data_IF_382002417250
#
_entry.id   IF_382002417250
#
_cell.length_a   1.000
_cell.length_b   1.000
_cell.length_c   1.000
_cell.angle_alpha   90.00
_cell.angle_beta   90.00
_cell.angle_gamma   90.00
#
_symmetry.space_group_name_H-M   'P 1'
#
loop_
_entity.id
_entity.type
_entity.pdbx_description
1 polymer ?
#
# COMPACT_ATOMS: atom_id res chain seq x y z
N UNK A 1 4.56 23.23 6.53
CA UNK A 1 4.96 23.06 5.20
C UNK A 1 4.03 21.44 5.43
N UNK A 2 2.73 21.42 4.62
CA UNK A 2 1.90 20.09 4.58
C UNK A 2 2.77 19.68 3.26
N UNK A 3 3.08 18.21 3.43
CA UNK A 3 3.70 17.42 2.66
C UNK A 3 2.34 16.17 2.96
N UNK A 4 2.08 15.87 1.83
CA UNK A 4 1.18 14.45 1.43
C UNK A 4 1.70 13.66 0.88
N UNK A 5 1.14 12.12 2.54
CA UNK A 5 2.37 11.31 2.12
C UNK A 5 1.76 10.03 1.20
N UNK A 6 2.16 9.76 0.56
CA UNK A 6 2.04 8.66 -0.46
C UNK A 6 2.96 7.81 -1.50
N UNK A 7 3.57 7.39 0.05
CA UNK A 7 4.52 6.40 -0.59
C UNK A 7 4.13 4.57 -1.12
N UNK A 8 3.79 4.18 -0.12
CA UNK A 8 3.00 2.64 -0.24
C UNK A 8 1.39 3.11 -0.81
N UNK A 9 1.05 2.98 -1.99
CA UNK A 9 -0.65 3.29 -2.33
C UNK A 9 -1.23 2.61 -1.46
N UNK A 10 -2.49 3.71 -1.47
CA UNK A 10 -3.92 3.40 -0.23
C UNK A 10 -3.34 3.30 1.33
N UNK A 11 -2.07 3.75 1.79
CA UNK A 11 -1.31 3.97 3.09
C UNK A 11 -2.37 4.83 3.44
N UNK A 12 -2.37 5.56 3.18
CA UNK A 12 -2.99 7.49 3.32
C UNK A 12 -4.49 7.57 3.65
N UNK A 13 -4.88 6.14 2.34
CA UNK A 13 -6.60 6.22 2.64
C UNK A 13 -7.57 5.28 3.53
N UNK A 14 -6.40 4.24 3.68
CA UNK A 14 -7.03 2.92 4.47
C UNK A 14 -6.35 2.92 6.17
N UNK A 15 -5.22 3.61 6.39
CA UNK A 15 -4.33 3.60 7.86
C UNK A 15 -4.84 4.67 8.65
N UNK A 16 -4.77 6.20 7.58
CA UNK A 16 -4.60 7.52 8.69
C UNK A 16 -6.10 7.65 8.49
N UNK A 17 -6.54 8.29 9.92
CA UNK A 17 -7.79 8.77 10.70
C UNK A 17 -7.79 10.32 10.01
N UNK A 18 -8.95 10.90 10.35
CA UNK A 18 -8.78 12.53 10.19
C UNK A 18 -8.31 12.96 10.94
N UNK A 19 -8.62 12.77 12.11
CA UNK A 19 -7.64 12.87 13.43
C UNK A 19 -6.19 12.77 13.41
N UNK A 20 -5.54 11.94 12.89
CA UNK A 20 -4.04 11.85 12.98
C UNK A 20 -3.56 11.82 11.74
N UNK A 21 -4.32 12.23 10.42
CA UNK A 21 -3.46 12.91 8.93
C UNK A 21 -2.69 13.45 8.81
N UNK A 22 -3.22 14.87 9.44
CA UNK A 22 -2.05 15.55 9.65
C UNK A 22 -0.51 15.70 10.39
N UNK A 23 -0.75 15.35 12.12
CA UNK A 23 0.66 14.90 12.38
C UNK A 23 1.38 14.14 11.61
N UNK A 24 0.60 12.82 10.33
CA UNK A 24 1.21 11.51 10.05
C UNK A 24 1.58 12.26 8.94
N UNK A 25 1.14 13.34 8.22
CA UNK A 25 2.15 13.68 7.39
C UNK A 25 2.79 14.36 7.21
N UNK A 26 3.20 15.69 8.43
CA UNK A 26 4.04 16.18 9.05
C UNK A 26 5.02 15.35 9.56
N UNK A 27 5.28 13.86 9.80
CA UNK A 27 5.88 12.71 10.62
C UNK A 27 7.02 12.54 9.50
N UNK A 28 8.23 12.38 9.72
CA UNK A 28 9.72 11.97 9.45
C UNK A 28 9.08 10.56 8.84
N UNK A 29 9.64 9.83 7.68
CA UNK A 29 8.94 8.27 7.72
C UNK A 29 9.81 7.42 8.29
N UNK A 30 11.16 8.18 8.27
CA UNK A 30 12.21 7.13 9.39
C UNK A 30 11.53 6.45 10.39
N UNK A 31 10.57 7.58 11.27
CA UNK A 31 10.07 7.52 12.64
C UNK A 31 8.73 6.69 12.76
N UNK A 32 7.95 6.27 11.55
CA UNK A 32 6.54 5.42 11.21
C UNK A 32 6.17 4.87 12.52
N UNK A 33 7.51 3.49 12.01
CA UNK A 33 7.10 2.05 12.74
C UNK A 33 7.21 2.32 14.02
N UNK A 34 7.80 3.22 14.86
CA UNK A 34 7.46 3.92 16.26
C UNK A 34 6.51 4.74 16.83
N UNK A 35 6.25 4.96 15.66
CA UNK A 35 4.73 6.22 16.11
C UNK A 35 3.81 5.29 15.63
N UNK A 36 3.19 5.24 14.70
CA UNK A 36 1.82 4.62 13.75
C UNK A 36 1.53 3.07 14.12
N UNK A 37 3.23 2.54 14.15
CA UNK A 37 2.62 0.49 14.31
C UNK A 37 1.40 -0.13 15.14
N UNK A 38 0.73 0.62 15.74
CA UNK A 38 -0.84 0.40 16.78
C UNK A 38 -1.69 1.07 15.84
N UNK A 39 -1.69 1.73 15.39
CA UNK A 39 -2.47 2.35 14.10
C UNK A 39 -3.02 1.15 12.87
N UNK A 40 -1.98 0.73 12.31
CA UNK A 40 -1.34 -0.46 11.93
C UNK A 40 -2.07 -1.58 11.88
N UNK A 41 -1.54 -1.84 13.35
CA UNK A 41 -2.13 -3.15 14.08
C UNK A 41 -3.50 -3.32 14.71
N UNK A 42 -4.04 -2.44 15.05
CA UNK A 42 -5.63 -1.95 14.96
C UNK A 42 -6.47 -2.25 14.64
N UNK A 43 -6.27 -1.84 12.95
CA UNK A 43 -6.45 -1.69 11.52
C UNK A 43 -6.36 -3.58 11.56
N UNK A 44 -5.21 -3.85 11.20
CA UNK A 44 -5.44 -5.65 10.79
C UNK A 44 -5.85 -5.98 11.67
N UNK A 45 -6.26 -5.95 13.48
CA UNK A 45 -6.88 -6.72 13.93
C UNK A 45 -8.64 -6.84 13.10
N UNK A 46 -8.74 -5.72 12.84
CA UNK A 46 -10.37 -5.11 12.72
C UNK A 46 -11.11 -5.37 11.37
N UNK A 47 -9.93 -5.22 10.67
CA UNK A 47 -10.51 -6.03 9.06
C UNK A 47 -9.87 -7.32 8.54
N UNK A 48 -8.59 -8.07 9.42
CA UNK A 48 -8.48 -9.18 9.20
C UNK A 48 -8.35 -10.51 10.02
N UNK A 49 -8.99 -9.80 11.73
CA UNK A 49 -8.74 -10.70 12.85
C UNK A 49 -7.70 -11.04 13.41
N UNK A 50 -6.28 -10.44 12.61
CA UNK A 50 -5.04 -10.72 13.27
C UNK A 50 -4.93 -10.53 14.78
N UNK A 51 -4.15 -11.56 15.13
CA UNK A 51 -3.34 -10.74 16.49
C UNK A 51 -2.71 -9.75 16.40
N UNK A 52 -2.06 -9.44 17.94
CA UNK A 52 -0.90 -8.37 17.69
C UNK A 52 0.14 -8.86 17.24
N UNK A 53 1.11 -10.19 17.19
CA UNK A 53 2.00 -10.82 17.09
C UNK A 53 2.07 -10.76 15.50
N UNK A 54 0.73 -11.08 15.05
CA UNK A 54 0.46 -11.75 13.60
C UNK A 54 0.95 -10.32 12.74
N UNK A 55 -0.20 -9.32 13.25
CA UNK A 55 -0.22 -7.74 12.62
C UNK A 55 1.33 -7.35 12.83
N UNK A 56 2.22 -7.76 13.68
CA UNK A 56 3.68 -6.81 13.57
C UNK A 56 4.22 -7.95 12.36
N UNK A 57 4.45 -9.20 12.45
CA UNK A 57 4.76 -10.03 11.57
C UNK A 57 4.55 -9.84 10.44
N UNK A 58 3.35 -9.54 9.85
CA UNK A 58 2.83 -9.06 8.52
C UNK A 58 3.10 -7.45 8.29
N UNK A 59 3.61 -6.39 8.84
CA UNK A 59 3.29 -5.22 8.86
C UNK A 59 5.19 -5.08 8.40
N UNK A 60 5.73 -5.99 8.81
CA UNK A 60 7.37 -6.10 9.25
C UNK A 60 7.45 -6.65 7.56
N UNK A 61 7.11 -7.91 7.08
CA UNK A 61 7.05 -8.85 5.99
C UNK A 61 7.07 -7.77 4.57
N UNK A 62 5.93 -7.55 5.12
CA UNK A 62 5.18 -6.62 3.66
C UNK A 62 6.34 -5.34 3.38
N UNK A 63 6.84 -4.69 4.30
CA UNK A 63 7.31 -3.42 4.38
C UNK A 63 7.07 -2.28 4.45
N UNK A 64 5.51 -1.97 4.98
CA UNK A 64 4.74 -1.14 4.36
C UNK A 64 4.94 0.42 5.41
N UNK A 65 5.95 0.29 6.85
CA UNK A 65 6.81 0.99 7.66
C UNK A 65 7.84 0.79 7.28
N UNK A 66 8.76 1.81 6.98
CA UNK A 66 8.32 3.39 6.80
C UNK A 66 7.47 3.47 5.87
N UNK A 67 6.45 4.13 5.12
CA UNK A 67 5.33 4.81 4.58
C UNK A 67 6.69 5.03 2.96
N UNK A 68 7.49 4.47 2.53
CA UNK A 68 8.25 4.73 1.78
C UNK A 68 8.14 3.72 0.46
N UNK A 69 7.68 3.90 -0.78
CA UNK A 69 8.13 2.92 -1.63
C UNK A 69 9.26 2.58 -2.16
N UNK A 70 10.15 1.35 -2.01
CA UNK A 70 11.47 0.93 -2.00
C UNK A 70 11.33 0.43 -3.55
N UNK A 71 12.64 0.44 -4.08
CA UNK A 71 13.13 -0.05 -5.42
C UNK A 71 14.24 -0.76 -5.20
N UNK A 72 14.61 -1.71 -5.14
CA UNK A 72 15.23 -2.89 -5.50
C UNK A 72 15.76 -3.27 -7.26
N UNK A 73 16.44 -2.66 -7.80
CA UNK A 73 17.72 -2.59 -9.44
C UNK A 73 17.53 -4.61 -9.49
N UNK A 74 17.80 -5.16 -8.39
CA UNK A 74 17.93 -6.48 -8.96
C UNK A 74 16.85 -7.34 -8.83
N UNK A 75 15.54 -6.77 -8.70
CA UNK A 75 14.62 -7.68 -8.11
C UNK A 75 13.40 -7.18 -9.76
N UNK A 76 12.40 -8.37 -10.09
CA UNK A 76 11.44 -7.07 -11.03
C UNK A 76 10.54 -6.04 -10.58
N UNK A 77 10.75 -5.24 -11.41
CA UNK A 77 9.86 -3.80 -10.93
C UNK A 77 8.45 -4.32 -11.19
N UNK A 78 7.84 -4.78 -10.33
CA UNK A 78 6.23 -5.23 -10.18
C UNK A 78 6.20 -4.60 -8.27
N UNK A 79 4.68 -4.42 -8.14
CA UNK A 79 4.82 -4.50 -6.46
C UNK A 79 4.85 -5.52 -5.43
N UNK A 80 5.34 -5.29 -4.55
CA UNK A 80 5.69 -4.21 -3.74
C UNK A 80 7.14 -3.57 -3.78
N UNK A 81 8.36 -4.28 -5.16
CA UNK A 81 9.25 -4.08 -5.39
C UNK A 81 9.13 -2.58 -6.56
N UNK A 82 8.58 -1.60 -5.82
CA UNK A 82 8.25 -0.47 -7.08
C UNK A 82 6.71 -0.84 -7.50
N UNK A 83 6.59 -0.01 -8.31
CA UNK A 83 5.13 -0.36 -9.36
C UNK A 83 4.54 0.08 -10.71
N UNK A 84 4.01 -1.01 -11.94
CA UNK A 84 3.86 -0.72 -12.78
C UNK A 84 2.32 -0.82 -13.19
N UNK A 85 2.51 -0.12 -14.42
CA UNK A 85 0.72 0.06 -14.71
C UNK A 85 -0.52 -0.83 -14.33
N UNK A 86 -0.02 -2.26 -14.72
CA UNK A 86 -0.43 -3.56 -14.52
C UNK A 86 -0.67 -4.13 -13.45
N UNK A 87 -0.20 -3.95 -12.15
CA UNK A 87 -0.22 -3.92 -11.00
C UNK A 87 -1.53 -3.40 -10.45
N UNK A 88 -2.30 -4.81 -10.00
CA UNK A 88 -3.47 -4.64 -9.00
C UNK A 88 -3.10 -4.58 -7.44
N UNK A 89 -2.98 -3.16 -7.12
CA UNK A 89 -1.96 -2.86 -5.78
C UNK A 89 -3.15 -3.04 -5.15
N UNK A 90 -4.62 -2.99 -5.43
CA UNK A 90 -5.68 -2.86 -4.38
C UNK A 90 -6.14 -4.21 -4.19
N UNK A 91 -6.51 -5.09 -5.26
CA UNK A 91 -6.79 -6.41 -4.76
C UNK A 91 -5.08 -6.70 -3.43
N UNK A 92 -4.11 -6.43 -3.98
CA UNK A 92 -2.64 -6.60 -3.33
C UNK A 92 -3.18 -6.42 -1.60
N UNK A 93 -3.57 -4.69 -1.32
CA UNK A 93 -3.86 -4.37 -0.41
C UNK A 93 -4.49 -4.77 0.46
N UNK A 94 -6.00 -5.21 -0.48
CA UNK A 94 -6.86 -5.94 0.56
C UNK A 94 -7.01 -7.18 1.11
N UNK A 95 -6.03 -8.08 0.28
CA UNK A 95 -5.94 -9.61 0.59
C UNK A 95 -4.76 -9.33 1.83
N UNK A 96 -3.92 -8.18 2.17
CA UNK A 96 -3.18 -8.19 3.54
C UNK A 96 -3.85 -7.55 4.44
N UNK A 97 -4.75 -6.80 3.99
CA UNK A 97 -5.87 -5.95 5.04
C UNK A 97 -6.64 -7.24 6.05
N UNK A 98 -7.07 -8.45 5.13
CA UNK A 98 -8.26 -9.10 5.06
C UNK A 98 -7.90 -10.40 5.50
N UNK A 99 -6.26 -11.01 5.42
CA UNK A 99 -5.97 -12.13 5.54
C UNK A 99 -6.06 -12.79 4.74
N UNK A 100 -6.73 -11.89 3.92
CA UNK A 100 -7.24 -13.33 2.15
C UNK A 100 -8.64 -13.40 2.04
N UNK A 101 -9.04 -13.29 3.10
CA UNK A 101 -11.00 -13.19 3.51
C UNK A 101 -11.46 -12.25 2.57
N UNK A 102 -11.13 -11.52 1.71
CA UNK A 102 -11.86 -10.30 0.97
C UNK A 102 -11.07 -11.44 -0.56
N UNK A 103 -12.29 -11.54 -1.51
CA UNK A 103 -11.95 -12.18 -2.85
C UNK A 103 -11.30 -11.36 -3.89
N UNK A 104 -10.79 -11.16 -4.64
CA UNK A 104 -10.14 -10.56 -5.52
C UNK A 104 -11.56 -9.77 -6.48
N UNK A 105 -11.55 -8.51 -7.07
CA UNK A 105 -12.35 -7.69 -7.81
C UNK A 105 -13.12 -8.62 -8.91
N UNK A 106 -12.40 -9.31 -9.49
CA UNK A 106 -12.53 -9.81 -10.78
C UNK A 106 -11.89 -9.32 -11.78
N UNK A 107 -11.58 -7.68 -11.73
CA UNK A 107 -10.74 -7.13 -12.62
C UNK A 107 -9.63 -7.66 -12.89
N UNK A 108 -9.22 -7.46 -14.13
CA UNK A 108 -7.86 -7.50 -14.55
C UNK A 108 -7.07 -6.15 -15.26
N UNK A 109 -5.85 -6.26 -15.47
CA UNK A 109 -4.99 -4.93 -16.10
C UNK A 109 -5.43 -5.00 -17.43
N UNK A 110 -5.31 -3.45 -17.85
CA UNK A 110 -5.43 -3.14 -19.70
C UNK A 110 -4.52 -4.14 -19.92
N UNK A 111 -4.43 -4.71 -21.09
CA UNK A 111 -3.88 -5.52 -22.32
C UNK A 111 -3.25 -4.50 -23.46
N UNK A 112 -3.29 -2.99 -23.62
CA UNK A 112 -3.51 -2.16 -24.52
C UNK A 112 -2.54 -1.24 -23.96
N UNK A 113 -2.00 -1.38 -23.27
CA UNK A 113 -1.29 0.25 -22.65
C UNK A 113 0.06 -0.40 -23.58
N UNK A 114 0.75 0.99 -23.52
CA UNK A 114 2.05 1.56 -25.02
C UNK A 114 3.41 1.52 -23.77
N UNK A 115 4.25 1.13 -24.64
CA UNK A 115 5.69 1.27 -23.96
C UNK A 115 6.44 2.50 -24.26
N UNK A 116 5.27 3.39 -24.88
CA UNK A 116 5.72 4.77 -25.20
C UNK A 116 4.81 5.38 -24.66
N UNK A 117 5.70 6.87 -23.97
CA UNK A 117 4.88 8.07 -23.37
C UNK A 117 3.80 8.41 -24.54
N UNK A 118 1.95 8.55 -24.04
CA UNK A 118 1.86 8.40 -22.82
C UNK A 118 1.72 7.41 -22.07
N UNK A 119 2.02 5.95 -22.35
CA UNK A 119 2.25 4.70 -22.14
C UNK A 119 0.46 4.11 -21.85
N UNK A 120 -1.12 5.27 -22.65
CA UNK A 120 -2.26 5.02 -22.32
C UNK A 120 -2.40 4.11 -23.70
N UNK A 121 -3.60 3.08 -23.60
CA UNK A 121 -3.84 2.30 -24.76
C UNK A 121 -5.02 3.66 -25.40
N UNK A 122 -5.60 3.10 -26.17
CA UNK A 122 -6.86 3.42 -27.37
C UNK A 122 -7.58 3.49 -26.60
N UNK A 123 -8.81 4.92 -26.48
CA UNK A 123 -9.80 5.03 -25.76
C UNK A 123 -11.23 3.99 -26.14
N UNK A 124 -11.18 2.96 -25.10
CA UNK A 124 -12.93 1.97 -25.09
C UNK A 124 -13.57 2.74 -25.46
N UNK A 125 -14.81 2.13 -25.97
CA UNK A 125 -16.42 2.67 -26.77
C UNK A 125 -17.29 2.17 -25.30
#
# INVERSE_FOLDING_TARGET
LHVDRAGHPSVSSFFNTDDTKEEYNASEPVNDRARWIDMFIHLLGHTGGYTREEAIEAIDNEGTLPDMLTFDPSLPAKYPNGRVFTDDVIDYRLAFLTKGDCPPTGLSPHTDTLDVFPYLGPPHR
#
